data_IF_910392877545
#
_entry.id   IF_910392877545
#
_cell.length_a   1.000
_cell.length_b   1.000
_cell.length_c   1.000
_cell.angle_alpha   90.00
_cell.angle_beta   90.00
_cell.angle_gamma   90.00
#
_symmetry.space_group_name_H-M   'P 1'
#
loop_
_entity.id
_entity.type
_entity.pdbx_description
1 polymer ?
#
# COMPACT_ATOMS: atom_id res chain seq x y z
N UNK A 1 -9.91 -16.60 -14.22
CA UNK A 1 -11.48 -16.00 -14.96
C UNK A 1 -10.18 -14.70 -15.22
N UNK A 2 -9.46 -14.69 -16.82
CA UNK A 2 -8.75 -13.15 -17.12
C UNK A 2 -9.51 -11.68 -17.17
N UNK A 3 -8.96 -11.10 -16.33
CA UNK A 3 -9.60 -10.07 -16.60
C UNK A 3 -9.13 -9.23 -18.13
N UNK A 4 -10.04 -9.21 -18.56
CA UNK A 4 -9.85 -8.50 -20.06
C UNK A 4 -9.22 -7.46 -20.30
N UNK A 5 -8.41 -7.16 -20.64
CA UNK A 5 -8.13 -5.86 -20.72
C UNK A 5 -8.72 -4.59 -21.37
N UNK A 6 -9.05 -3.69 -21.04
CA UNK A 6 -9.43 -2.93 -21.26
C UNK A 6 -9.82 -2.86 -22.80
N UNK A 7 -10.87 -2.71 -23.13
CA UNK A 7 -10.81 -2.61 -25.36
C UNK A 7 -10.76 -0.95 -25.47
N UNK A 8 -10.82 -0.17 -24.62
CA UNK A 8 -10.16 1.15 -24.59
C UNK A 8 -8.78 1.38 -24.59
N UNK A 9 -8.40 0.80 -25.87
CA UNK A 9 -6.71 1.41 -26.57
C UNK A 9 -5.70 2.32 -25.73
N UNK A 10 -5.78 1.98 -24.09
CA UNK A 10 -4.68 2.56 -23.45
C UNK A 10 -3.37 2.10 -24.00
N UNK A 11 -2.05 2.52 -24.21
CA UNK A 11 -0.54 1.90 -24.08
C UNK A 11 -0.68 1.32 -23.02
N UNK A 12 0.09 0.47 -23.24
CA UNK A 12 0.96 -0.61 -22.46
C UNK A 12 1.61 0.07 -21.56
N UNK A 13 1.59 -0.14 -20.21
CA UNK A 13 2.21 0.59 -19.38
C UNK A 13 3.70 0.45 -19.25
N UNK A 14 4.33 1.22 -19.86
CA UNK A 14 6.05 1.07 -19.49
C UNK A 14 6.45 0.61 -17.99
N UNK A 15 6.69 -0.95 -18.18
CA UNK A 15 7.42 -1.07 -16.69
C UNK A 15 8.36 -1.02 -16.97
N UNK A 16 9.15 -1.05 -17.65
CA UNK A 16 11.17 -0.45 -17.92
C UNK A 16 11.14 0.80 -17.09
N UNK A 17 10.10 1.88 -16.93
CA UNK A 17 9.98 3.14 -16.55
C UNK A 17 9.22 3.19 -15.00
N UNK A 18 8.61 1.72 -14.68
CA UNK A 18 7.93 1.57 -13.18
C UNK A 18 9.35 1.06 -12.91
N UNK A 19 10.06 0.30 -13.15
CA UNK A 19 11.25 -0.54 -12.57
C UNK A 19 12.40 0.19 -12.21
N UNK A 20 12.47 1.32 -12.87
CA UNK A 20 13.34 2.22 -12.79
C UNK A 20 12.96 3.30 -11.99
N UNK A 21 11.50 3.74 -11.51
CA UNK A 21 11.13 4.26 -10.69
C UNK A 21 11.59 3.61 -9.05
N UNK A 22 11.48 2.50 -9.37
CA UNK A 22 11.44 1.39 -7.79
C UNK A 22 13.03 1.48 -7.73
N UNK A 23 14.03 1.78 -8.58
CA UNK A 23 15.52 1.61 -8.62
C UNK A 23 15.43 -0.27 -8.51
N UNK A 24 14.52 -1.06 -9.41
CA UNK A 24 14.20 -2.70 -9.00
C UNK A 24 15.78 -3.08 -10.18
N UNK A 25 16.46 -3.21 -9.99
CA UNK A 25 17.26 -4.35 -10.80
C UNK A 25 17.35 -5.44 -10.89
N UNK A 26 16.03 -6.15 -10.05
CA UNK A 26 16.60 -8.15 -10.05
C UNK A 26 15.66 -8.66 -11.18
N UNK A 27 15.78 -9.99 -10.95
CA UNK A 27 15.04 -10.57 -12.15
C UNK A 27 13.25 -10.18 -11.95
N UNK A 28 12.96 -10.04 -13.66
CA UNK A 28 11.47 -9.80 -13.94
C UNK A 28 10.47 -10.97 -14.33
N UNK A 29 11.19 -12.34 -13.86
CA UNK A 29 10.32 -13.71 -14.42
C UNK A 29 9.00 -13.60 -12.76
N UNK A 30 7.77 -14.24 -12.96
CA UNK A 30 7.23 -13.75 -12.37
C UNK A 30 7.79 -15.10 -11.18
N UNK A 31 8.09 -14.29 -10.16
CA UNK A 31 8.04 -15.84 -9.08
C UNK A 31 8.16 -15.46 -8.32
N UNK A 32 8.13 -16.05 -6.85
CA UNK A 32 8.19 -15.62 -5.19
C UNK A 32 9.24 -14.54 -5.03
N UNK A 33 10.58 -14.76 -5.37
CA UNK A 33 11.84 -13.74 -5.11
C UNK A 33 11.71 -12.68 -5.69
N UNK A 34 10.93 -12.48 -7.10
CA UNK A 34 10.73 -11.64 -7.85
C UNK A 34 9.42 -10.37 -7.25
N UNK A 35 8.77 -11.60 -6.76
CA UNK A 35 7.40 -10.52 -6.20
C UNK A 35 7.48 -9.25 -4.41
N UNK A 36 8.47 -10.43 -3.91
CA UNK A 36 9.18 -10.31 -2.63
C UNK A 36 10.04 -8.47 -2.77
N UNK A 37 10.84 -8.95 -3.86
CA UNK A 37 11.76 -7.94 -4.11
C UNK A 37 11.32 -6.46 -4.71
N UNK A 38 10.15 -6.73 -5.80
CA UNK A 38 9.15 -5.34 -6.21
C UNK A 38 8.46 -4.78 -5.18
N UNK A 39 8.06 -5.86 -4.02
CA UNK A 39 7.17 -5.14 -2.98
C UNK A 39 7.98 -4.55 -1.53
N UNK A 40 9.23 -4.86 -1.83
CA UNK A 40 9.83 -4.20 -0.80
C UNK A 40 10.68 -3.08 -1.27
N UNK A 41 11.09 -2.92 -2.74
CA UNK A 41 11.39 -2.00 -3.24
C UNK A 41 10.61 -0.62 -3.57
N UNK A 42 9.26 -1.36 -3.45
CA UNK A 42 7.96 -0.23 -3.96
C UNK A 42 7.68 0.35 -2.48
N UNK A 43 7.85 -0.28 -1.63
CA UNK A 43 7.10 0.39 -0.01
C UNK A 43 8.43 1.40 0.39
N UNK A 44 9.81 0.81 -0.05
CA UNK A 44 11.25 2.12 -0.01
C UNK A 44 11.24 3.23 -0.76
N UNK A 45 10.31 3.08 -1.55
CA UNK A 45 10.40 4.22 -3.23
C UNK A 45 9.49 4.71 -3.08
N UNK A 46 8.19 4.38 -3.07
CA UNK A 46 6.86 5.28 -3.44
C UNK A 46 6.61 5.36 -2.13
N UNK A 47 6.30 6.51 -1.48
CA UNK A 47 5.67 7.31 0.05
C UNK A 47 4.18 6.55 -0.36
N UNK A 48 3.58 6.05 0.61
CA UNK A 48 1.90 6.04 0.74
C UNK A 48 1.75 7.76 1.43
N UNK A 49 0.83 8.37 0.81
CA UNK A 49 0.72 9.73 0.56
C UNK A 49 -0.68 10.28 -0.08
N UNK A 50 -1.13 11.22 0.98
CA UNK A 50 -2.67 11.79 0.86
C UNK A 50 -2.81 13.18 0.24
N UNK A 51 -1.80 13.83 0.02
CA UNK A 51 -1.49 14.74 -0.21
C UNK A 51 -2.43 15.92 -1.15
N UNK A 52 -2.63 14.88 -1.92
CA UNK A 52 -3.38 15.85 -3.64
C UNK A 52 -4.74 15.37 -3.02
N UNK A 53 -5.12 14.71 -1.55
CA UNK A 53 -6.94 15.54 -0.92
C UNK A 53 -6.70 16.23 0.29
N UNK A 54 -5.47 16.32 0.54
CA UNK A 54 -4.81 17.77 1.09
C UNK A 54 -5.18 19.01 0.32
N UNK A 55 -5.30 18.68 -0.51
CA UNK A 55 -5.21 20.05 -1.67
C UNK A 55 -6.19 20.06 -1.94
N UNK A 56 -7.09 19.01 -2.14
CA UNK A 56 -8.53 19.40 -2.71
C UNK A 56 -8.55 18.81 -4.27
N UNK A 57 -7.56 17.95 -4.76
CA UNK A 57 -7.39 18.15 -6.32
C UNK A 57 -7.63 16.37 -6.34
N UNK A 58 -8.39 16.12 -7.52
CA UNK A 58 -9.43 15.18 -7.61
C UNK A 58 -8.49 13.74 -7.77
N UNK A 59 -8.55 12.33 -7.10
CA UNK A 59 -7.74 11.34 -7.66
C UNK A 59 -8.40 10.78 -8.79
N UNK A 60 -7.48 9.95 -9.59
CA UNK A 60 -8.28 9.22 -10.66
C UNK A 60 -7.42 7.60 -10.23
N UNK A 61 -8.81 6.38 -10.17
CA UNK A 61 -8.30 5.68 -10.77
C UNK A 61 -7.73 4.78 -11.53
N UNK A 62 -7.55 5.76 -12.71
CA UNK A 62 -7.18 5.25 -13.85
C UNK A 62 -5.73 4.77 -14.36
N UNK A 63 -5.23 4.02 -14.84
CA UNK A 63 -4.22 3.29 -14.73
C UNK A 63 -2.94 4.03 -15.64
N UNK A 64 -3.28 4.83 -16.31
CA UNK A 64 -2.79 6.10 -16.88
C UNK A 64 -2.44 7.36 -16.22
N UNK A 65 -3.59 7.78 -15.54
CA UNK A 65 -3.17 8.68 -14.36
C UNK A 65 -2.27 8.02 -13.35
N UNK A 66 -2.49 7.05 -12.81
CA UNK A 66 -1.47 6.61 -11.56
C UNK A 66 0.14 6.48 -11.82
N UNK A 67 0.31 6.00 -13.50
CA UNK A 67 1.33 5.80 -13.87
C UNK A 67 1.93 7.50 -14.21
N UNK A 68 1.34 8.39 -14.60
CA UNK A 68 1.77 9.90 -14.21
C UNK A 68 2.26 10.39 -13.43
N UNK A 69 1.01 9.91 -12.07
CA UNK A 69 1.82 10.21 -10.89
C UNK A 69 2.76 9.55 -10.24
N UNK A 70 2.74 8.60 -10.06
CA UNK A 70 3.57 8.12 -8.89
C UNK A 70 4.99 7.33 -9.94
N UNK A 71 5.02 7.56 -10.98
CA UNK A 71 5.78 7.00 -12.24
C UNK A 71 6.93 8.19 -12.76
N UNK A 72 6.21 8.96 -13.42
CA UNK A 72 6.82 10.49 -13.85
C UNK A 72 6.97 11.58 -13.42
N UNK A 73 5.78 12.05 -12.65
CA UNK A 73 5.59 12.83 -11.07
C UNK A 73 6.62 12.42 -10.24
N UNK A 74 7.18 11.18 -9.73
CA UNK A 74 7.49 10.73 -9.02
C UNK A 74 7.03 10.52 -7.38
N UNK A 75 5.64 11.20 -7.45
CA UNK A 75 4.74 11.34 -6.33
C UNK A 75 4.48 9.62 -5.50
N UNK A 76 3.90 9.81 -4.53
CA UNK A 76 3.17 8.39 -4.03
C UNK A 76 1.71 8.41 -4.27
N UNK A 77 0.93 7.82 -3.32
CA UNK A 77 -0.34 8.05 -3.25
C UNK A 77 -1.26 7.05 -2.39
N UNK A 78 -2.34 6.89 -2.27
CA UNK A 78 -2.85 6.43 -1.37
C UNK A 78 -3.39 4.74 -1.76
N UNK A 79 -3.82 4.01 -0.79
CA UNK A 79 -4.12 2.29 -0.91
C UNK A 79 -4.43 2.03 -2.36
N UNK A 80 -5.53 3.01 -3.19
CA UNK A 80 -6.28 2.58 -4.30
C UNK A 80 -5.17 3.01 -5.64
N UNK A 81 -4.24 4.07 -4.97
CA UNK A 81 -3.65 4.28 -6.34
C UNK A 81 -2.12 3.50 -6.26
N UNK A 82 -1.49 2.92 -5.28
CA UNK A 82 -0.38 2.10 -4.78
C UNK A 82 -0.66 0.63 -5.58
N UNK A 83 -1.40 0.25 -4.93
CA UNK A 83 -2.28 -1.40 -5.25
C UNK A 83 -2.15 -1.08 -6.71
N UNK A 84 -3.29 -0.36 -7.18
CA UNK A 84 -3.79 -0.50 -8.35
C UNK A 84 -2.96 -0.21 -9.31
N UNK A 85 -1.88 0.76 -9.54
CA UNK A 85 -0.69 0.54 -10.27
C UNK A 85 0.01 -0.46 -10.16
N UNK A 86 0.19 -1.16 -8.78
CA UNK A 86 1.58 -1.97 -8.46
C UNK A 86 0.58 -3.37 -9.26
N UNK A 87 -0.71 -3.94 -9.01
CA UNK A 87 -1.30 -4.72 -10.04
C UNK A 87 -0.83 -4.87 -11.11
N UNK A 88 -0.93 -3.65 -12.09
CA UNK A 88 -0.66 -3.58 -13.70
C UNK A 88 0.80 -3.94 -13.64
N UNK A 89 1.43 -3.37 -12.83
CA UNK A 89 2.98 -3.95 -13.18
C UNK A 89 3.18 -5.49 -13.25
N UNK A 90 2.19 -5.98 -12.39
CA UNK A 90 2.49 -7.42 -11.99
C UNK A 90 1.55 -8.37 -12.92
N UNK A 91 0.85 -7.58 -13.41
CA UNK A 91 0.17 -8.40 -14.29
C UNK A 91 0.99 -8.20 -15.55
N UNK A 92 1.33 -7.10 -15.90
CA UNK A 92 2.66 -6.92 -17.33
C UNK A 92 3.97 -8.26 -17.36
N UNK A 93 4.20 -8.02 -16.00
CA UNK A 93 5.05 -9.26 -15.59
C UNK A 93 4.95 -11.03 -15.23
N UNK A 94 3.49 -10.91 -15.75
CA UNK A 94 3.26 -12.02 -15.83
C UNK A 94 2.61 -12.86 -15.23
N UNK A 95 2.34 -12.04 -13.32
CA UNK A 95 1.75 -12.45 -12.60
C UNK A 95 0.10 -12.60 -12.81
N UNK A 96 -0.27 -13.80 -12.02
CA UNK A 96 -1.93 -14.08 -11.74
C UNK A 96 -1.83 -12.68 -10.66
N UNK A 97 -2.92 -11.77 -11.16
CA UNK A 97 -3.16 -10.66 -9.46
C UNK A 97 -4.62 -10.53 -9.73
N UNK A 98 -5.29 -10.90 -8.24
CA UNK A 98 -6.91 -10.56 -8.30
C UNK A 98 -6.75 -9.37 -7.32
N UNK A 99 -7.48 -8.84 -7.49
CA UNK A 99 -7.50 -7.62 -6.71
C UNK A 99 -9.01 -7.81 -5.25
N UNK A 100 -8.61 -7.18 -4.02
CA UNK A 100 -9.72 -7.85 -3.34
C UNK A 100 -10.29 -6.61 -2.10
N UNK A 101 -11.11 -6.86 -1.76
CA UNK A 101 -11.80 -5.80 -1.01
C UNK A 101 -11.01 -5.61 0.17
N UNK A 102 -10.41 -5.09 1.09
CA UNK A 102 -10.19 -4.98 2.73
C UNK A 102 -11.20 -3.99 3.16
N UNK A 103 -11.29 -4.35 4.90
CA UNK A 103 -12.20 -3.06 5.57
C UNK A 103 -10.73 -3.35 7.16
N UNK A 104 -10.28 -2.07 7.25
CA UNK A 104 -9.86 -1.92 8.16
C UNK A 104 -10.90 -2.01 9.54
N UNK A 105 -10.39 -2.31 10.90
CA UNK A 105 -10.98 -2.12 12.34
C UNK A 105 -11.44 0.04 12.59
N UNK A 106 -12.89 -0.85 12.78
CA UNK A 106 -13.52 1.29 13.30
C UNK A 106 -13.83 1.23 14.57
N UNK A 107 -13.59 2.77 15.12
CA UNK A 107 -14.03 2.50 16.67
C UNK A 107 -15.63 2.35 16.62
N UNK A 108 -15.79 2.00 17.69
CA UNK A 108 -17.67 1.90 17.98
C UNK A 108 -18.61 2.80 17.39
N UNK A 109 -19.67 2.39 16.78
CA UNK A 109 -20.31 3.54 16.13
C UNK A 109 -19.91 4.10 14.69
N UNK A 110 -19.00 3.47 14.19
CA UNK A 110 -18.38 3.99 12.74
C UNK A 110 -18.39 3.12 11.67
N UNK A 111 -18.73 2.84 10.66
CA UNK A 111 -19.26 2.31 9.84
C UNK A 111 -17.89 2.45 8.52
N UNK A 112 -17.17 1.60 8.33
CA UNK A 112 -16.14 1.47 6.91
C UNK A 112 -16.89 1.88 5.63
N UNK A 113 -16.74 2.37 4.99
CA UNK A 113 -17.34 2.59 3.49
C UNK A 113 -16.99 0.88 2.88
N UNK A 114 -17.68 0.73 1.97
CA UNK A 114 -17.58 -0.53 1.13
C UNK A 114 -16.14 -0.76 0.47
N UNK A 115 -15.72 -1.32 0.41
CA UNK A 115 -14.01 -1.45 0.10
C UNK A 115 -13.20 -0.40 -0.07
N UNK A 116 -13.49 -0.29 1.81
CA UNK A 116 -12.53 0.56 2.48
C UNK A 116 -10.92 0.57 2.04
N UNK A 117 -10.75 -0.68 1.41
CA UNK A 117 -8.84 -0.43 1.33
C UNK A 117 -8.84 -1.69 -0.08
N UNK A 118 -8.22 -1.71 -0.98
CA UNK A 118 -7.68 -2.69 -1.85
C UNK A 118 -6.50 -2.94 -1.92
N UNK A 119 -6.88 -4.76 -1.44
CA UNK A 119 -5.30 -5.48 -1.16
C UNK A 119 -5.49 -6.27 -2.68
N UNK A 120 -3.89 -7.15 -2.95
CA UNK A 120 -3.44 -7.99 -4.06
C UNK A 120 -3.49 -9.29 -3.90
N UNK A 121 -3.93 -10.20 -3.56
CA UNK A 121 -3.75 -11.92 -3.83
C UNK A 121 -3.32 -12.11 -5.05
N UNK A 122 -1.66 -12.50 -5.26
CA UNK A 122 -0.96 -12.61 -6.41
C UNK A 122 -0.42 -13.93 -6.13
N UNK A 123 -0.72 -14.83 -7.40
CA UNK A 123 -0.24 -15.84 -7.78
C UNK A 123 1.05 -15.90 -8.85
N UNK A 124 2.09 -16.61 -8.67
CA UNK A 124 2.88 -17.20 -9.81
C UNK A 124 2.79 -18.06 -10.28
N UNK A 125 2.75 -17.92 -12.14
CA UNK A 125 2.45 -19.11 -12.67
C UNK A 125 3.03 -20.56 -12.46
N UNK A 126 3.86 -20.64 -11.97
CA UNK A 126 4.73 -22.10 -11.68
C UNK A 126 3.78 -22.73 -10.53
N UNK A 127 2.87 -22.27 -9.91
CA UNK A 127 2.08 -22.81 -8.90
C UNK A 127 2.86 -22.89 -7.73
N UNK A 128 3.70 -22.40 -7.39
CA UNK A 128 4.65 -21.74 -6.21
C UNK A 128 3.56 -21.46 -5.03
N UNK A 129 2.30 -20.88 -5.04
CA UNK A 129 1.43 -20.90 -4.06
C UNK A 129 1.04 -19.30 -4.56
N UNK A 130 0.14 -18.32 -2.90
CA UNK A 130 -0.33 -17.25 -3.30
C UNK A 130 0.38 -16.73 -2.12
N UNK A 131 0.43 -15.33 -2.42
CA UNK A 131 1.03 -14.52 -1.37
C UNK A 131 -0.06 -12.80 -1.45
N UNK A 132 -0.01 -12.60 -0.35
CA UNK A 132 -1.13 -11.33 -0.19
C UNK A 132 0.48 -9.69 -0.30
N UNK A 133 0.07 -8.81 -1.61
CA UNK A 133 0.68 -8.05 -1.67
C UNK A 133 0.20 -6.87 -1.63
N UNK A 134 0.47 -5.84 -0.74
CA UNK A 134 -0.33 -4.79 -0.26
C UNK A 134 1.02 -3.30 -0.13
N UNK A 135 1.40 -3.18 -0.73
CA UNK A 135 1.87 -1.64 -0.74
C UNK A 135 1.24 -0.58 -0.51
N UNK A 136 0.02 -0.82 -0.08
CA UNK A 136 -0.86 0.77 0.06
C UNK A 136 -1.27 0.65 1.65
N UNK A 137 -1.19 -0.74 2.84
CA UNK A 137 -1.57 -0.33 3.87
C UNK A 137 -0.80 0.52 4.84
N UNK A 138 -0.18 1.57 4.48
CA UNK A 138 0.97 2.47 5.32
C UNK A 138 1.53 1.82 6.11
N UNK A 139 1.16 2.38 7.67
CA UNK A 139 2.33 1.43 8.71
C UNK A 139 1.83 0.56 9.15
N UNK A 140 0.83 -0.50 8.31
CA UNK A 140 0.39 -1.69 8.62
C UNK A 140 0.85 -2.90 8.01
N UNK A 141 1.60 -2.37 6.96
CA UNK A 141 1.70 -2.94 6.18
C UNK A 141 3.11 -3.76 6.35
N UNK A 142 2.99 -5.64 5.94
CA UNK A 142 4.36 -6.24 5.65
C UNK A 142 4.93 -5.73 4.40
N UNK A 143 6.58 -5.63 4.97
CA UNK A 143 7.26 -5.10 3.76
C UNK A 143 7.93 -6.36 3.08
N UNK A 144 7.44 -7.63 3.46
CA UNK A 144 7.45 -9.22 2.76
C UNK A 144 5.88 -9.11 2.23
N UNK A 145 5.89 -10.10 1.06
CA UNK A 145 4.38 -10.35 0.62
C UNK A 145 4.38 -11.58 1.48
N UNK A 146 3.00 -11.97 2.22
CA UNK A 146 2.83 -12.51 2.81
C UNK A 146 2.31 -13.55 2.18
N UNK A 147 2.06 -14.86 2.46
CA UNK A 147 1.74 -16.34 2.43
C UNK A 147 0.77 -16.41 2.73
N UNK A 148 -0.60 -16.79 1.75
CA UNK A 148 -1.73 -17.15 2.04
C UNK A 148 -2.39 -18.18 2.56
N UNK A 149 -1.58 -18.39 3.66
CA UNK A 149 -1.65 -19.62 4.57
C UNK A 149 -2.69 -19.44 5.65
N UNK A 150 -3.97 -19.93 5.59
CA UNK A 150 -4.56 -19.82 7.29
C UNK A 150 -4.48 -20.61 8.40
N UNK A 151 -3.92 -20.06 9.09
CA UNK A 151 -4.15 -20.40 10.90
C UNK A 151 -2.17 -21.25 10.52
N UNK A 152 -1.18 -20.46 9.67
CA UNK A 152 0.17 -20.18 9.96
C UNK A 152 0.65 -18.78 10.32
N UNK A 153 1.62 -18.99 11.03
CA UNK A 153 2.23 -17.47 11.72
C UNK A 153 3.44 -17.35 10.28
N UNK A 154 3.38 -16.16 10.54
CA UNK A 154 4.64 -15.69 9.32
C UNK A 154 5.70 -14.40 9.94
N UNK A 155 6.94 -14.98 9.95
CA UNK A 155 7.87 -13.50 10.25
C UNK A 155 7.97 -12.42 9.37
N UNK A 156 7.47 -11.51 8.97
CA UNK A 156 8.46 -10.41 8.45
C UNK A 156 9.55 -10.15 8.90
N UNK A 157 10.87 -10.50 7.96
CA UNK A 157 12.52 -9.64 8.78
C UNK A 157 12.80 -8.82 8.58
N UNK A 158 11.85 -7.54 7.58
CA UNK A 158 12.03 -6.46 7.70
C UNK A 158 11.05 -5.62 8.72
N UNK A 159 9.88 -5.36 8.91
CA UNK A 159 9.34 -5.11 9.70
C UNK A 159 9.70 -5.86 11.24
N UNK A 160 10.17 -6.87 11.58
CA UNK A 160 10.24 -7.44 13.24
C UNK A 160 8.97 -8.32 13.31
N UNK A 161 7.85 -7.90 12.58
CA UNK A 161 6.56 -8.40 13.11
C UNK A 161 6.18 -9.58 12.34
N UNK A 162 4.91 -10.26 13.41
CA UNK A 162 4.18 -11.30 13.02
C UNK A 162 2.96 -10.94 12.52
N UNK A 163 2.23 -12.11 11.32
CA UNK A 163 1.33 -12.11 10.85
C UNK A 163 0.52 -13.21 10.69
N UNK A 164 -0.87 -13.16 10.92
CA UNK A 164 -1.41 -14.39 10.76
C UNK A 164 -2.61 -14.07 10.27
N UNK A 165 -3.30 -15.22 9.69
CA UNK A 165 -4.61 -15.24 8.36
C UNK A 165 -5.97 -16.39 9.87
N UNK A 166 -6.68 -15.42 10.01
CA UNK A 166 -7.95 -16.14 10.66
C UNK A 166 -9.08 -16.14 9.95
N UNK A 167 -9.50 -17.60 9.70
CA UNK A 167 -11.55 -17.51 8.87
C UNK A 167 -12.02 -16.64 10.19
N UNK A 168 -12.89 -15.75 9.39
CA UNK A 168 -13.58 -14.99 9.93
C UNK A 168 -14.71 -14.72 8.64
N UNK A 169 -15.83 -14.59 9.69
CA UNK A 169 -17.07 -13.92 8.58
C UNK A 169 -16.78 -13.10 7.20
N UNK A 170 -17.27 -13.08 6.41
CA UNK A 170 -17.07 -12.27 5.12
C UNK A 170 -15.50 -12.30 4.58
N UNK A 171 -14.39 -13.22 5.15
CA UNK A 171 -13.37 -13.61 4.37
C UNK A 171 -12.18 -14.28 5.46
N UNK A 172 -11.36 -12.99 5.23
CA UNK A 172 -9.73 -13.71 5.96
C UNK A 172 -9.41 -12.27 7.46
N UNK A 173 -9.19 -12.94 8.33
CA UNK A 173 -8.96 -11.79 9.39
C UNK A 173 -7.21 -11.87 9.11
N UNK A 174 -6.52 -10.26 8.55
CA UNK A 174 -5.39 -10.74 9.05
C UNK A 174 -4.93 -9.78 10.23
N UNK A 175 -4.06 -10.23 10.87
CA UNK A 175 -3.85 -9.99 12.15
C UNK A 175 -2.20 -10.13 12.58
N UNK A 176 -1.87 -8.79 12.95
CA UNK A 176 -0.14 -8.45 12.96
C UNK A 176 -0.11 -8.52 14.98
N UNK A 177 1.01 -8.59 15.34
CA UNK A 177 2.10 -9.08 16.28
C UNK A 177 3.36 -7.88 16.03
N UNK A 178 3.49 -7.09 16.83
CA UNK A 178 5.11 -7.07 17.14
C UNK A 178 5.92 -7.18 18.36
N UNK A 179 6.83 -7.44 18.10
CA UNK A 179 8.02 -8.51 19.21
C UNK A 179 8.66 -10.03 18.49
N UNK A 180 9.64 -10.45 19.68
CA UNK A 180 10.04 -12.01 19.67
C UNK A 180 9.49 -12.53 18.89
N UNK A 181 8.48 -12.92 19.24
CA UNK A 181 7.76 -14.08 18.75
C UNK A 181 6.09 -13.85 18.96
N UNK A 182 5.66 -15.05 18.26
CA UNK A 182 4.34 -14.88 18.83
C UNK A 182 3.67 -15.25 20.40
N UNK A 183 2.72 -14.55 20.97
CA UNK A 183 2.11 -14.67 22.04
C UNK A 183 0.85 -14.78 21.58
N UNK A 184 0.13 -15.55 22.39
CA UNK A 184 -1.17 -16.06 22.12
C UNK A 184 -2.26 -14.82 22.54
N UNK A 185 -2.01 -13.58 22.99
CA UNK A 185 -2.68 -12.73 23.85
C UNK A 185 -2.59 -11.73 23.52
N UNK A 186 -1.73 -10.99 22.39
CA UNK A 186 -1.15 -9.95 21.88
C UNK A 186 -1.20 -9.57 20.19
N UNK A 187 -2.51 -10.24 19.65
CA UNK A 187 -2.68 -10.24 17.99
C UNK A 187 -3.61 -9.27 18.08
N UNK A 188 -2.77 -8.01 17.39
CA UNK A 188 -3.32 -6.65 16.46
C UNK A 188 -4.56 -7.10 15.05
N UNK A 189 -5.82 -6.56 15.37
CA UNK A 189 -6.44 -6.66 14.04
C UNK A 189 -5.75 -5.94 12.74
N UNK A 190 -5.48 -5.69 11.64
CA UNK A 190 -5.48 -5.27 11.07
C UNK A 190 -6.18 -5.10 10.13
N UNK A 191 -7.12 -5.50 9.23
CA UNK A 191 -7.97 -5.87 8.19
C UNK A 191 -8.84 -7.13 7.96
N UNK A 192 -10.04 -6.89 7.77
CA UNK A 192 -11.03 -8.13 7.14
C UNK A 192 -10.59 -8.50 5.55
N UNK A 193 -9.85 -9.13 5.22
CA UNK A 193 -9.70 -9.16 3.46
C UNK A 193 -10.89 -10.26 3.01
N UNK A 194 -11.32 -9.48 2.00
CA UNK A 194 -13.04 -9.79 1.01
C UNK A 194 -12.34 -11.06 0.53
N UNK A 195 -12.94 -12.19 0.46
CA UNK A 195 -12.70 -13.44 -0.53
C UNK A 195 -13.28 -13.12 -2.46
N UNK A 196 -14.13 -12.16 -2.46
CA UNK A 196 -14.74 -11.69 -3.62
C UNK A 196 -13.81 -10.96 -4.20
N UNK A 197 -13.68 -11.50 -5.84
CA UNK A 197 -12.66 -10.60 -6.81
C UNK A 197 -13.19 -9.35 -6.82
N UNK A 198 -12.33 -8.48 -7.23
CA UNK A 198 -13.08 -7.09 -7.87
C UNK A 198 -12.66 -6.24 -9.16
N UNK A 199 -12.82 -5.49 -9.69
CA UNK A 199 -12.38 -4.45 -10.72
C UNK A 199 -11.65 -3.70 -10.04
N UNK A 200 -10.96 -2.82 -10.72
CA UNK A 200 -10.24 -1.42 -10.31
C UNK A 200 -11.13 -0.26 -9.74
N UNK A 201 -11.96 -0.07 -11.13
CA UNK A 201 -13.42 0.86 -10.79
C UNK A 201 -14.04 0.49 -9.90
N UNK A 202 -14.30 -0.55 -9.60
CA UNK A 202 -15.42 -0.59 -8.42
C UNK A 202 -14.93 -0.20 -6.94
N UNK A 203 -13.73 0.59 -6.72
CA UNK A 203 -12.94 1.28 -5.59
C UNK A 203 -13.36 2.12 -5.69
N UNK A 204 -13.72 2.97 -7.17
CA UNK A 204 -13.80 4.20 -6.91
C UNK A 204 -14.84 5.11 -6.06
N UNK A 205 -16.19 4.10 -5.88
CA UNK A 205 -16.70 4.80 -4.43
C UNK A 205 -15.96 5.44 -3.17
N UNK A 206 -15.53 4.29 -2.98
CA UNK A 206 -14.28 3.96 -1.70
C UNK A 206 -13.28 5.40 -1.36
N UNK A 207 -12.48 5.46 -2.97
CA UNK A 207 -11.64 6.30 -3.31
C UNK A 207 -12.40 7.80 -2.73
N UNK A 208 -13.52 8.04 -3.65
CA UNK A 208 -14.75 9.43 -3.64
C UNK A 208 -14.84 9.68 -1.84
N UNK A 209 -15.36 8.55 -1.03
CA UNK A 209 -15.19 8.70 0.33
C UNK A 209 -14.16 9.29 0.60
N UNK A 210 -12.68 8.17 0.37
CA UNK A 210 -11.66 9.04 1.54
C UNK A 210 -10.87 9.99 0.79
N UNK A 211 -11.81 10.41 -0.27
CA UNK A 211 -11.35 12.32 -0.47
C UNK A 211 -12.15 13.19 0.02
N UNK A 212 -13.57 12.71 0.52
CA UNK A 212 -14.66 14.22 0.35
C UNK A 212 -15.09 13.86 1.83
N UNK A 213 -14.82 12.89 2.33
CA UNK A 213 -15.90 12.44 3.91
C UNK A 213 -15.15 13.11 4.80
N UNK A 214 -15.89 13.83 5.42
CA UNK A 214 -15.53 14.37 7.27
C UNK A 214 -15.04 13.37 7.79
N UNK A 215 -15.96 12.29 7.42
CA UNK A 215 -15.63 10.87 7.99
C UNK A 215 -14.27 10.25 8.20
N UNK A 216 -13.52 10.37 6.93
CA UNK A 216 -12.23 9.91 6.52
C UNK A 216 -11.55 10.57 6.88
N UNK A 217 -10.66 9.55 7.81
CA UNK A 217 -9.18 9.78 8.49
C UNK A 217 -7.73 10.42 7.42
N UNK A 218 -8.21 10.48 6.30
CA UNK A 218 -7.77 11.30 5.13
C UNK A 218 -7.74 12.72 4.78
N UNK A 219 -9.24 12.87 4.99
CA UNK A 219 -9.35 14.03 5.08
C UNK A 219 -8.80 15.36 5.99
N UNK A 220 -8.78 14.58 7.02
CA UNK A 220 -7.98 15.41 8.72
C UNK A 220 -7.31 16.23 8.76
N UNK A 221 -6.14 15.32 8.27
CA UNK A 221 -4.30 15.94 8.56
C UNK A 221 -3.71 15.15 7.04
N UNK A 222 -2.94 16.32 6.74
CA UNK A 222 -1.77 15.23 5.60
C UNK A 222 -0.96 14.04 6.05
N UNK A 223 -1.04 13.29 5.25
CA UNK A 223 -0.25 11.92 5.43
C UNK A 223 0.64 12.03 4.27
N UNK A 224 2.43 11.40 4.80
CA UNK A 224 3.05 11.02 4.19
C UNK A 224 4.21 9.85 5.04
N UNK A 225 4.47 8.37 4.39
CA UNK A 225 4.98 7.84 4.92
C UNK A 225 5.82 6.89 3.93
N UNK A 226 6.99 6.46 4.51
CA UNK A 226 7.81 5.83 3.71
C UNK A 226 8.57 4.72 4.67
N UNK A 227 8.93 3.38 4.44
CA UNK A 227 9.78 2.24 4.94
C UNK A 227 11.21 2.92 4.20
N UNK A 228 12.02 2.69 5.47
CA UNK A 228 13.46 2.82 5.03
C UNK A 228 14.11 1.47 5.15
N UNK A 229 15.35 1.66 5.46
CA UNK A 229 16.51 0.48 5.69
C UNK A 229 16.24 0.41 7.05
N UNK A 230 15.84 0.81 7.84
CA UNK A 230 16.15 0.43 9.51
C UNK A 230 14.80 1.03 9.96
N UNK A 231 13.83 0.94 9.24
CA UNK A 231 11.93 1.13 10.14
C UNK A 231 11.20 2.03 9.23
N UNK A 232 10.82 3.76 9.53
CA UNK A 232 9.85 4.26 8.77
C UNK A 232 9.93 5.52 9.34
N UNK A 233 9.83 6.29 7.89
CA UNK A 233 9.33 7.96 8.54
C UNK A 233 7.97 8.10 7.80
N UNK A 234 7.63 8.88 8.67
CA UNK A 234 5.73 9.10 8.64
C UNK A 234 6.17 10.57 9.06
N UNK A 235 5.30 11.90 7.88
CA UNK A 235 4.91 13.18 8.52
C UNK A 235 3.51 12.88 8.52
N UNK A 236 2.77 13.30 9.69
CA UNK A 236 1.15 13.44 9.73
C UNK A 236 1.05 14.57 10.53
N UNK A 237 0.15 15.57 9.62
CA UNK A 237 0.04 16.81 9.63
C UNK A 237 1.38 17.42 9.86
N UNK A 238 1.80 18.27 10.53
CA UNK A 238 3.06 19.11 10.98
C UNK A 238 4.32 18.08 12.01
N UNK A 239 3.87 16.87 11.74
CA UNK A 239 4.68 16.12 12.85
C UNK A 239 5.65 15.10 12.33
N UNK A 240 6.55 14.99 11.77
CA UNK A 240 7.42 14.41 11.66
C UNK A 240 8.01 13.20 12.57
N UNK A 241 7.92 11.96 12.40
CA UNK A 241 7.56 10.57 12.87
C UNK A 241 9.00 9.89 12.41
N UNK A 242 10.07 9.62 13.28
CA UNK A 242 10.66 8.70 12.46
C UNK A 242 10.93 7.36 13.38
N UNK A 243 10.63 6.31 12.94
CA UNK A 243 11.54 4.80 13.40
C UNK A 243 12.32 4.71 13.22
N UNK A 244 13.69 4.10 13.79
CA UNK A 244 14.97 3.90 13.20
C UNK A 244 15.17 2.52 14.46
N UNK A 245 15.01 1.82 14.03
CA UNK A 245 15.74 0.43 14.80
C UNK A 245 15.23 -0.42 15.97
N UNK A 246 13.57 0.44 15.95
CA UNK A 246 12.53 0.08 16.96
C UNK A 246 12.24 1.43 18.17
N UNK A 247 13.55 2.35 17.77
CA UNK A 247 13.25 3.49 18.16
C UNK A 247 12.60 4.84 17.92
N UNK A 248 11.95 5.51 18.38
CA UNK A 248 10.74 6.24 18.05
C UNK A 248 11.23 7.60 18.69
N UNK A 249 11.08 8.10 17.30
CA UNK A 249 11.61 9.91 17.26
C UNK A 249 10.39 10.67 16.72
N UNK A 250 10.09 11.82 17.77
CA UNK A 250 9.01 12.87 16.98
C UNK A 250 9.59 14.45 17.15
N UNK A 251 9.22 14.90 15.71
CA UNK A 251 9.72 16.30 16.00
C UNK A 251 8.32 17.41 15.26
N UNK A 252 8.35 17.93 15.80
CA UNK A 252 7.56 19.35 14.91
C UNK A 252 7.62 20.20 14.37
N UNK A 253 7.33 20.48 12.86
CA UNK A 253 7.93 21.35 12.43
C UNK A 253 6.93 22.79 12.11
N UNK A 254 8.29 23.62 12.23
CA UNK A 254 6.97 25.13 12.89
C UNK A 254 6.58 25.59 11.58
N UNK A 255 6.34 25.28 10.56
CA UNK A 255 5.77 26.33 9.10
C UNK A 255 5.47 25.08 8.16
N UNK A 256 5.05 25.46 6.73
CA UNK A 256 4.78 25.23 5.48
C UNK A 256 6.45 24.64 4.88
N UNK A 257 7.32 25.90 5.35
CA UNK A 257 8.41 25.53 4.46
C UNK A 257 8.95 24.53 4.67
N UNK A 258 9.02 24.21 6.42
CA UNK A 258 9.76 22.91 7.23
C UNK A 258 8.82 21.69 6.47
N UNK A 259 7.57 21.61 6.54
CA UNK A 259 7.14 20.31 6.02
C UNK A 259 7.55 20.31 4.13
N UNK A 260 7.89 21.43 3.47
CA UNK A 260 8.10 21.24 2.19
C UNK A 260 9.43 20.79 2.23
N UNK A 261 10.58 21.04 3.08
CA UNK A 261 12.09 20.47 2.76
C UNK A 261 11.89 19.12 3.02
N UNK A 262 10.99 18.46 4.70
CA UNK A 262 10.88 17.55 4.55
C UNK A 262 10.35 16.32 3.65
N UNK A 263 9.18 17.31 2.93
CA UNK A 263 8.77 16.29 2.17
C UNK A 263 9.50 15.75 0.77
N UNK A 264 10.29 16.57 0.12
CA UNK A 264 11.45 16.59 -0.59
C UNK A 264 12.68 16.11 0.09
N UNK A 265 13.09 16.06 1.17
CA UNK A 265 14.36 15.42 1.82
C UNK A 265 14.11 13.83 1.76
N UNK A 266 12.91 13.46 2.55
CA UNK A 266 12.75 12.42 3.28
C UNK A 266 11.80 11.58 2.36
N UNK A 267 10.93 12.16 1.33
CA UNK A 267 9.83 11.21 0.47
C UNK A 267 9.92 11.81 -1.07
N UNK A 268 11.24 12.38 -1.01
CA UNK A 268 11.29 12.69 -2.79
C UNK A 268 10.35 13.45 -3.40
N UNK A 269 9.54 13.87 -2.75
CA UNK A 269 7.93 14.83 -3.01
C UNK A 269 8.09 16.20 -3.66
N UNK A 270 8.63 16.82 -4.67
CA UNK A 270 9.17 18.33 -4.99
C UNK A 270 7.93 18.26 -5.42
N UNK A 271 6.76 18.17 -6.33
CA UNK A 271 5.91 19.00 -6.80
C UNK A 271 5.22 19.38 -6.23
N UNK A 272 4.92 19.84 -5.38
CA UNK A 272 4.15 20.37 -4.33
C UNK A 272 3.81 21.95 -3.65
N UNK A 273 2.90 22.43 -4.08
CA UNK A 273 2.38 23.85 -3.76
C UNK A 273 1.02 23.62 -2.69
N UNK A 274 2.17 23.79 -1.29
CA UNK A 274 1.15 23.78 -0.56
C UNK A 274 1.45 24.52 0.73
#
# INVERSE_FOLDING_TARGET
MTIVADEAGGAALDAAAYLRRLGYGGPTRPAATTLAGLHLAHLRVVPFENLDIARGQPISLRVADLFDKIVRRRRGGFCYELNGLFAALLQQLGFHVTLLGATFPRPPGQVAPELDHLALLVAAPDGAGSWLADVGAGRGSAAMPLPFEPGQDHFDPVTGAWFRWEPEAGGLRLLRQDGAGPTPDVWEREYLLSDQPRTLDEFTAGADYHQTSPDSPFTRDRICSLLTANGRVTLSGSRLIATVNGVRHERELANDHEVRAVLREQFGVDDLDI
#
